data_IF_202563266592
#
_entry.id   IF_202563266592
#
_cell.length_a   1.000
_cell.length_b   1.000
_cell.length_c   1.000
_cell.angle_alpha   90.00
_cell.angle_beta   90.00
_cell.angle_gamma   90.00
#
_symmetry.space_group_name_H-M   'P 1'
#
loop_
_entity.id
_entity.type
_entity.pdbx_description
1 polymer ?
#
# COMPACT_ATOMS: atom_id res chain seq x y z
N UNK A 1 5.97 0.62 -12.57
CA UNK A 1 4.87 1.77 -11.65
C UNK A 1 4.32 1.10 -11.24
N UNK A 2 4.44 1.60 -9.50
CA UNK A 2 3.48 1.63 -8.25
C UNK A 2 2.39 1.93 -8.18
N UNK A 3 1.16 1.34 -7.66
CA UNK A 3 -0.40 2.00 -7.31
C UNK A 3 -0.37 1.64 -6.10
N UNK A 4 -1.68 2.61 -5.31
CA UNK A 4 -1.65 1.97 -4.17
C UNK A 4 -3.25 2.25 -4.00
N UNK A 5 -4.07 0.95 -3.32
CA UNK A 5 -5.16 1.22 -3.50
C UNK A 5 -5.88 1.56 -1.95
N UNK A 6 -6.87 2.38 -1.89
CA UNK A 6 -6.86 2.68 0.02
C UNK A 6 -8.71 2.92 -0.03
N UNK A 7 -8.71 3.79 1.41
CA UNK A 7 -9.80 4.35 1.45
C UNK A 7 -9.80 4.89 2.74
N UNK A 8 -10.68 6.41 2.93
CA UNK A 8 -10.88 6.79 3.84
C UNK A 8 -11.98 6.86 4.31
N UNK A 9 -12.68 7.22 5.85
CA UNK A 9 -13.91 7.11 6.06
C UNK A 9 -14.18 8.51 6.91
N UNK A 10 -15.61 9.13 6.57
CA UNK A 10 -15.81 10.56 7.15
C UNK A 10 -17.18 10.25 7.38
N UNK A 11 -17.87 11.38 8.10
CA UNK A 11 -19.34 11.33 8.76
C UNK A 11 -19.69 12.59 8.06
N UNK A 12 -20.50 12.67 6.78
CA UNK A 12 -21.38 13.99 6.57
C UNK A 12 -22.60 14.10 6.83
N UNK A 13 -23.60 14.74 7.63
CA UNK A 13 -25.16 15.22 7.79
C UNK A 13 -25.40 13.36 8.88
N UNK A 14 -24.80 12.78 9.42
CA UNK A 14 -24.93 11.72 10.20
C UNK A 14 -25.09 10.41 9.13
N UNK A 15 -24.09 10.18 7.99
CA UNK A 15 -24.00 9.19 6.82
C UNK A 15 -22.49 9.19 6.82
N UNK A 16 -22.17 7.80 7.27
CA UNK A 16 -21.15 7.25 7.01
C UNK A 16 -20.30 7.28 5.50
N UNK A 17 -19.32 7.95 5.02
CA UNK A 17 -19.12 7.47 3.79
C UNK A 17 -16.96 7.18 3.80
N UNK A 18 -17.73 6.41 2.43
CA UNK A 18 -16.36 5.80 2.85
C UNK A 18 -15.46 6.22 1.05
N UNK A 19 -14.64 7.14 1.14
CA UNK A 19 -14.11 7.98 -0.29
C UNK A 19 -12.72 7.14 -0.77
N UNK A 20 -13.17 6.13 -1.50
CA UNK A 20 -11.74 5.50 -2.20
C UNK A 20 -10.95 5.75 -2.51
N UNK A 21 -9.97 5.93 -3.01
CA UNK A 21 -8.65 6.47 -3.64
C UNK A 21 -7.65 5.73 -4.35
N UNK A 22 -7.06 6.05 -5.53
CA UNK A 22 -5.96 5.22 -6.29
C UNK A 22 -4.93 6.48 -5.93
N UNK A 23 -3.87 5.81 -5.87
CA UNK A 23 -2.49 6.61 -6.22
C UNK A 23 -1.25 6.05 -7.54
N UNK A 24 -0.89 6.34 -8.03
CA UNK A 24 0.06 5.89 -8.84
C UNK A 24 1.34 6.77 -9.25
N UNK A 25 2.52 5.98 -9.13
CA UNK A 25 4.06 6.78 -9.38
C UNK A 25 4.00 7.48 -10.79
N UNK A 26 3.99 8.68 -10.64
CA UNK A 26 4.20 9.46 -12.05
C UNK A 26 5.42 9.33 -12.30
N UNK A 27 6.90 9.17 -11.97
CA UNK A 27 8.06 9.37 -12.49
C UNK A 27 8.81 7.77 -12.22
N UNK A 28 9.68 7.51 -13.42
CA UNK A 28 10.52 6.23 -13.77
C UNK A 28 11.47 6.15 -12.17
N UNK A 29 11.79 7.28 -11.64
CA UNK A 29 12.21 7.19 -10.23
C UNK A 29 11.50 6.90 -8.64
N UNK A 30 9.99 6.63 -9.10
CA UNK A 30 9.06 6.81 -8.00
C UNK A 30 9.19 7.89 -6.94
N UNK A 31 10.00 8.80 -7.07
CA UNK A 31 9.78 10.06 -6.02
C UNK A 31 8.43 10.89 -5.96
N UNK A 32 7.54 10.30 -7.36
CA UNK A 32 6.16 11.53 -7.11
C UNK A 32 5.15 10.66 -7.31
N UNK A 33 3.97 11.37 -6.91
CA UNK A 33 2.54 10.87 -6.81
C UNK A 33 1.50 10.99 -7.46
N UNK A 34 0.90 10.37 -8.28
CA UNK A 34 -0.38 10.70 -8.23
C UNK A 34 -1.84 10.30 -7.27
N UNK A 35 -2.90 11.29 -7.22
CA UNK A 35 -3.89 10.69 -6.61
C UNK A 35 -5.05 10.55 -7.55
N UNK A 36 -5.60 10.27 -6.97
CA UNK A 36 -7.16 10.41 -8.01
C UNK A 36 -8.01 9.50 -6.82
N UNK A 37 -9.04 10.29 -6.24
CA UNK A 37 -10.12 10.19 -5.82
C UNK A 37 -11.33 9.33 -6.64
N UNK A 38 -11.57 8.62 -6.15
CA UNK A 38 -13.25 7.57 -6.65
C UNK A 38 -14.32 8.36 -5.91
N UNK A 39 -15.20 8.07 -6.74
CA UNK A 39 -16.97 8.26 -6.33
C UNK A 39 -16.70 7.85 -5.02
N UNK A 40 -17.08 8.52 -4.00
CA UNK A 40 -17.99 8.75 -2.48
C UNK A 40 -18.53 7.59 -2.38
N UNK A 41 -18.76 6.00 -1.39
CA UNK A 41 -19.31 5.10 -1.45
C UNK A 41 -20.59 5.23 -0.25
N UNK A 42 -21.70 5.21 0.02
CA UNK A 42 -22.06 4.76 1.36
C UNK A 42 -22.22 3.44 1.56
N UNK A 43 -22.02 2.96 2.77
CA UNK A 43 -21.79 1.39 3.20
C UNK A 43 -23.31 0.47 3.21
N UNK A 44 -24.37 1.30 2.46
CA UNK A 44 -25.77 0.64 2.04
C UNK A 44 -25.55 0.16 0.12
N UNK A 45 -24.40 1.20 -0.63
CA UNK A 45 -24.67 1.30 -1.75
C UNK A 45 -23.72 0.04 -2.32
N UNK A 46 -24.33 -1.23 -3.17
CA UNK A 46 -23.40 -1.80 -3.80
C UNK A 46 -23.58 -2.12 -5.27
N UNK A 47 -23.23 -0.95 -5.84
CA UNK A 47 -22.66 -1.48 -7.06
C UNK A 47 -21.91 -1.18 -7.22
N UNK A 48 -20.97 -2.51 -7.56
CA UNK A 48 -19.62 -2.96 -7.31
C UNK A 48 -18.95 -2.65 -8.84
N UNK A 49 -19.96 -3.30 -9.87
CA UNK A 49 -19.91 -2.74 -11.04
C UNK A 49 -19.64 -0.75 -11.26
N UNK A 50 -20.29 -0.04 -10.70
CA UNK A 50 -20.36 1.37 -10.58
C UNK A 50 -18.49 2.23 -9.72
N UNK A 51 -18.44 1.08 -9.04
CA UNK A 51 -17.22 1.08 -8.37
C UNK A 51 -15.83 0.74 -9.37
N UNK A 52 -15.88 -0.28 -9.85
CA UNK A 52 -14.99 -0.85 -10.88
C UNK A 52 -15.02 -0.30 -12.10
N UNK A 53 -15.92 0.54 -12.68
CA UNK A 53 -15.65 1.27 -13.65
C UNK A 53 -14.90 2.51 -13.47
N UNK A 54 -15.05 2.88 -12.36
CA UNK A 54 -14.84 4.40 -11.77
C UNK A 54 -13.23 3.81 -11.23
N UNK A 55 -12.68 3.30 -10.67
CA UNK A 55 -11.24 2.64 -10.98
C UNK A 55 -10.73 2.13 -12.00
N UNK A 56 -11.48 2.08 -12.97
CA UNK A 56 -10.20 1.39 -14.18
C UNK A 56 -10.10 2.95 -14.75
N UNK A 57 -11.04 4.01 -14.73
CA UNK A 57 -10.90 5.09 -15.09
C UNK A 57 -9.76 5.94 -14.72
N UNK A 58 -9.94 6.22 -13.45
CA UNK A 58 -8.96 6.80 -12.71
C UNK A 58 -7.61 5.64 -12.94
N UNK A 59 -7.59 4.64 -13.05
CA UNK A 59 -6.70 3.94 -13.23
C UNK A 59 -5.84 4.05 -14.60
N UNK A 60 -6.66 4.38 -15.58
CA UNK A 60 -6.34 4.65 -17.09
C UNK A 60 -5.85 6.01 -17.15
N UNK A 61 -6.41 6.78 -16.55
CA UNK A 61 -5.41 8.55 -16.11
C UNK A 61 -3.90 8.57 -15.68
N UNK A 62 -3.92 7.52 -14.76
CA UNK A 62 -2.70 7.49 -14.28
C UNK A 62 -1.55 7.14 -14.66
N UNK A 63 -1.95 5.99 -15.60
CA UNK A 63 -1.07 5.23 -16.71
C UNK A 63 -0.96 6.26 -17.97
N UNK A 64 -1.81 7.20 -18.37
CA UNK A 64 -1.75 8.58 -19.30
C UNK A 64 -0.66 9.10 -18.95
N UNK A 65 -0.47 9.70 -17.61
CA UNK A 65 0.02 10.56 -16.57
C UNK A 65 1.21 10.09 -16.47
N UNK A 66 1.83 8.64 -16.35
CA UNK A 66 2.95 8.35 -16.30
C UNK A 66 3.56 8.55 -17.83
N UNK A 67 2.45 7.79 -18.82
CA UNK A 67 3.21 7.85 -20.41
C UNK A 67 3.74 9.46 -20.70
N UNK A 68 3.11 10.09 -20.50
CA UNK A 68 3.32 11.64 -20.55
C UNK A 68 4.43 12.26 -19.68
N UNK A 69 4.90 11.81 -18.76
CA UNK A 69 6.10 12.07 -18.33
C UNK A 69 7.01 11.34 -18.59
N UNK A 70 7.37 10.30 -19.13
CA UNK A 70 8.14 9.24 -19.22
C UNK A 70 8.45 8.83 -20.73
N UNK A 71 7.17 8.85 -21.51
CA UNK A 71 7.13 8.94 -22.80
C UNK A 71 7.62 7.17 -23.41
N UNK A 72 6.97 6.29 -22.27
CA UNK A 72 7.15 5.26 -22.30
C UNK A 72 6.13 4.92 -21.39
N UNK A 73 5.50 3.21 -22.28
CA UNK A 73 4.37 2.75 -21.02
C UNK A 73 4.90 2.36 -19.82
N UNK A 74 4.61 1.62 -18.32
CA UNK A 74 5.00 0.75 -17.23
C UNK A 74 5.01 -0.28 -17.83
N UNK A 75 6.25 -1.02 -17.86
CA UNK A 75 6.18 -2.50 -17.97
C UNK A 75 6.20 -3.27 -17.04
N UNK A 76 6.20 -2.96 -16.12
CA UNK A 76 5.83 -3.66 -14.92
C UNK A 76 4.52 -2.84 -13.90
N UNK A 77 3.97 -3.23 -13.30
CA UNK A 77 2.56 -2.57 -12.33
C UNK A 77 2.59 -3.61 -10.90
N UNK A 78 2.96 -2.74 -9.87
CA UNK A 78 2.84 -3.28 -8.75
C UNK A 78 1.90 -2.68 -7.73
N UNK A 79 1.08 -3.20 -7.43
CA UNK A 79 -0.19 -2.67 -6.66
C UNK A 79 -0.22 -2.94 -5.08
N UNK A 80 -0.44 -1.98 -4.54
CA UNK A 80 -0.39 -2.05 -2.92
C UNK A 80 -2.06 -1.72 -2.60
N UNK A 81 -2.49 -2.51 -1.74
CA UNK A 81 -3.82 -2.55 -1.02
C UNK A 81 -3.57 -2.22 0.04
N UNK A 82 -4.37 -1.18 1.11
CA UNK A 82 -4.30 -0.82 2.26
C UNK A 82 -5.34 -1.36 2.71
N UNK A 83 -5.33 -2.53 3.31
CA UNK A 83 -6.94 -2.92 4.59
C UNK A 83 -6.42 -2.46 5.93
N UNK A 84 -7.50 -2.06 6.30
CA UNK A 84 -7.76 -1.69 7.80
C UNK A 84 -8.05 -2.67 8.42
N UNK A 85 -7.68 -4.37 8.58
CA UNK A 85 -8.16 -4.85 8.73
C UNK A 85 -7.81 -5.51 10.53
N UNK A 86 -8.54 -5.81 11.12
CA UNK A 86 -7.81 -6.00 12.79
C UNK A 86 -7.56 -7.70 13.16
N UNK A 87 -6.83 -8.17 12.05
CA UNK A 87 -6.15 -9.12 11.68
C UNK A 87 -4.70 -9.01 12.66
N UNK A 88 -4.42 -8.39 13.55
CA UNK A 88 -3.29 -8.88 14.33
C UNK A 88 -3.53 -10.09 15.38
N UNK A 89 -2.89 -10.95 14.95
CA UNK A 89 -2.42 -12.08 15.00
C UNK A 89 -2.01 -11.98 16.56
N UNK A 90 -2.78 -12.85 17.17
CA UNK A 90 -2.28 -13.11 18.87
C UNK A 90 -0.39 -13.30 19.07
N UNK A 91 -0.11 -14.23 17.85
CA UNK A 91 1.26 -14.01 17.81
C UNK A 91 1.92 -13.25 17.91
N UNK A 92 2.09 -12.12 17.10
CA UNK A 92 2.51 -11.03 17.11
C UNK A 92 3.48 -10.50 18.55
N UNK A 93 2.54 -10.57 19.54
CA UNK A 93 2.57 -9.84 20.92
C UNK A 93 4.08 -10.80 21.25
N UNK A 94 4.26 -11.77 20.83
CA UNK A 94 5.71 -12.87 21.25
C UNK A 94 7.34 -12.07 20.55
N UNK A 95 6.86 -11.78 19.94
CA UNK A 95 8.14 -10.61 19.13
C UNK A 95 8.22 -9.10 19.90
N UNK A 96 9.11 -9.20 21.21
CA UNK A 96 9.52 -8.62 21.94
C UNK A 96 10.26 -7.78 20.62
N UNK A 97 10.43 -6.33 20.54
CA UNK A 97 11.33 -5.37 20.49
C UNK A 97 12.62 -5.66 19.00
N UNK A 98 12.03 -5.62 17.70
CA UNK A 98 12.73 -6.02 16.98
C UNK A 98 13.41 -4.97 16.58
N UNK A 99 15.06 -5.19 15.74
CA UNK A 99 15.93 -4.33 15.31
C UNK A 99 15.42 -3.52 14.07
N UNK A 100 14.82 -2.56 13.55
CA UNK A 100 15.28 -2.04 12.25
C UNK A 100 15.64 -2.62 11.12
N UNK A 101 14.54 -3.34 10.21
CA UNK A 101 14.54 -4.00 8.50
C UNK A 101 14.70 -5.46 9.16
N UNK A 102 13.87 -5.85 10.18
CA UNK A 102 13.66 -6.84 10.62
C UNK A 102 12.41 -7.69 9.64
N UNK A 103 13.42 -8.95 8.58
CA UNK A 103 11.78 -9.43 8.09
C UNK A 103 11.94 -10.70 8.59
N UNK A 104 10.47 -11.23 8.64
CA UNK A 104 10.28 -12.61 8.60
C UNK A 104 9.13 -13.02 8.31
N UNK A 105 9.82 -14.44 7.65
CA UNK A 105 9.30 -15.10 5.94
C UNK A 105 9.29 -16.28 6.76
N UNK A 106 9.54 -16.90 7.98
CA UNK A 106 8.88 -18.24 8.12
C UNK A 106 8.85 -18.64 9.20
N UNK A 107 8.18 -19.81 10.12
CA UNK A 107 7.88 -20.49 11.00
C UNK A 107 6.68 -19.90 11.44
N UNK A 108 6.00 -18.49 11.33
CA UNK A 108 5.21 -17.92 11.50
C UNK A 108 4.22 -17.36 10.71
N UNK A 109 4.64 -17.85 9.19
CA UNK A 109 4.14 -17.55 8.10
C UNK A 109 3.04 -18.59 7.91
N UNK A 110 2.22 -18.37 7.00
CA UNK A 110 1.24 -19.69 6.52
C UNK A 110 1.80 -20.34 5.11
N UNK A 111 1.82 -21.66 5.22
CA UNK A 111 3.29 -22.51 4.78
C UNK A 111 2.26 -22.50 2.64
N UNK A 112 1.09 -22.29 2.37
CA UNK A 112 0.59 -21.97 0.67
C UNK A 112 0.51 -20.61 0.60
N UNK A 113 1.27 -19.66 1.41
CA UNK A 113 0.93 -18.27 1.02
C UNK A 113 2.37 -18.09 0.81
N UNK A 114 2.22 -16.49 -0.19
CA UNK A 114 3.20 -15.59 0.03
C UNK A 114 2.96 -14.28 1.22
N UNK A 115 3.30 -14.65 2.39
CA UNK A 115 3.23 -13.84 2.95
C UNK A 115 4.64 -13.39 3.65
N UNK A 116 5.10 -12.21 4.16
CA UNK A 116 6.24 -11.88 5.49
C UNK A 116 5.74 -10.73 6.00
N UNK A 117 6.26 -10.85 7.17
CA UNK A 117 6.35 -9.61 8.06
C UNK A 117 7.41 -8.71 8.05
N UNK A 118 7.22 -7.61 8.01
CA UNK A 118 8.58 -6.27 8.31
C UNK A 118 8.52 -4.99 9.57
N UNK A 119 9.84 -5.20 9.67
CA UNK A 119 9.58 -3.92 10.90
C UNK A 119 10.81 -3.06 10.34
N UNK A 120 9.70 -2.06 9.43
CA UNK A 120 10.43 -1.19 9.03
C UNK A 120 10.87 0.33 9.93
N UNK A 121 10.80 0.54 10.94
CA UNK A 121 11.32 1.76 11.34
C UNK A 121 12.03 1.20 12.79
N UNK A 122 12.57 2.15 13.41
CA UNK A 122 13.13 1.75 14.89
C UNK A 122 12.37 2.58 15.84
N UNK A 123 11.38 1.29 16.47
CA UNK A 123 11.05 1.59 18.14
C UNK A 123 11.21 2.78 18.81
N UNK A 124 10.90 3.50 19.02
CA UNK A 124 11.08 4.71 20.63
C UNK A 124 11.01 4.14 21.53
N UNK A 125 9.39 3.89 21.66
CA UNK A 125 8.72 3.61 22.63
C UNK A 125 8.09 2.62 22.50
N UNK A 126 7.13 1.83 23.33
CA UNK A 126 6.61 0.53 23.11
C UNK A 126 7.06 -0.10 22.47
N UNK A 127 6.55 -1.66 21.79
CA UNK A 127 6.43 -2.67 20.88
C UNK A 127 6.69 -1.96 19.72
N UNK A 128 7.79 -2.88 18.84
CA UNK A 128 7.69 -2.74 17.42
C UNK A 128 6.37 -2.68 16.75
N UNK A 129 5.96 -1.84 15.85
CA UNK A 129 5.03 -2.04 14.90
C UNK A 129 5.05 -2.99 13.30
N UNK A 130 4.98 -4.26 13.70
CA UNK A 130 5.39 -4.82 12.65
C UNK A 130 4.10 -4.97 11.59
N UNK A 131 4.39 -4.61 10.28
CA UNK A 131 3.75 -4.98 9.09
C UNK A 131 3.40 -6.16 8.70
N UNK A 132 2.22 -6.56 8.49
CA UNK A 132 2.17 -8.18 7.41
C UNK A 132 2.11 -7.52 6.23
N UNK A 133 2.54 -8.55 5.30
CA UNK A 133 2.93 -7.99 3.85
C UNK A 133 2.15 -9.55 3.38
N UNK A 134 0.92 -9.57 2.44
CA UNK A 134 0.40 -10.40 1.53
C UNK A 134 0.29 -10.33 0.01
N UNK A 135 1.18 -11.11 -0.24
CA UNK A 135 1.24 -11.33 -2.26
C UNK A 135 0.21 -11.97 -2.74
N UNK A 136 -1.23 -11.49 -3.19
CA UNK A 136 -2.03 -12.19 -3.44
C UNK A 136 -1.99 -12.50 -5.48
N UNK A 137 -1.26 -11.68 -5.88
CA UNK A 137 -1.28 -11.98 -7.05
C UNK A 137 0.48 -11.66 -7.60
N UNK A 138 1.40 -12.14 -8.24
CA UNK A 138 2.72 -12.37 -7.77
C UNK A 138 3.02 -12.94 -10.22
N UNK A 139 2.53 -12.10 -11.15
CA UNK A 139 2.63 -12.45 -12.35
C UNK A 139 4.22 -12.11 -13.01
N UNK A 140 4.50 -11.25 -12.14
CA UNK A 140 5.69 -10.72 -12.56
C UNK A 140 7.26 -11.59 -12.55
N UNK A 141 6.63 -12.94 -11.49
CA UNK A 141 7.54 -13.53 -11.18
C UNK A 141 8.54 -13.26 -10.39
N UNK A 142 8.58 -12.64 -9.48
CA UNK A 142 9.36 -12.09 -8.58
C UNK A 142 9.59 -13.18 -7.11
N UNK A 143 11.07 -13.52 -6.95
CA UNK A 143 11.62 -14.31 -5.84
C UNK A 143 10.68 -13.51 -4.38
N UNK A 144 10.33 -14.17 -3.67
CA UNK A 144 9.85 -13.95 -2.27
C UNK A 144 11.48 -12.67 -1.93
N UNK A 145 12.72 -13.17 -1.68
CA UNK A 145 14.16 -11.90 -1.29
C UNK A 145 13.49 -10.77 -2.27
N UNK A 146 13.06 -10.96 -3.93
CA UNK A 146 13.39 -9.72 -4.25
C UNK A 146 12.39 -8.36 -4.47
N UNK A 147 10.49 -9.31 -3.76
CA UNK A 147 9.86 -8.79 -3.17
C UNK A 147 10.11 -7.66 -1.93
N UNK A 148 10.78 -8.78 -1.01
CA UNK A 148 11.15 -7.59 0.13
C UNK A 148 11.87 -7.07 0.01
N UNK A 149 12.75 -7.20 -0.64
CA UNK A 149 13.54 -5.86 -1.00
C UNK A 149 13.29 -4.71 -1.87
N UNK A 150 12.27 -5.01 -2.16
CA UNK A 150 11.86 -3.78 -3.26
C UNK A 150 10.77 -2.81 -1.97
N UNK A 151 10.19 -3.77 -1.00
CA UNK A 151 9.55 -3.12 0.28
C UNK A 151 10.50 -1.90 0.45
N UNK A 152 11.44 -2.54 1.13
CA UNK A 152 12.67 -1.38 1.96
C UNK A 152 13.19 -0.97 1.02
N UNK A 153 13.56 -0.99 -0.15
CA UNK A 153 13.97 0.54 -1.02
C UNK A 153 13.11 1.74 -0.99
N UNK A 154 11.46 1.28 -1.08
CA UNK A 154 10.39 2.11 -0.76
C UNK A 154 10.54 2.66 0.24
N UNK A 155 11.08 2.28 1.63
CA UNK A 155 10.99 2.89 2.70
C UNK A 155 12.19 3.66 2.89
N UNK A 156 13.43 3.70 2.42
CA UNK A 156 14.32 4.10 2.47
C UNK A 156 14.27 5.32 1.61
N UNK A 157 13.71 5.47 0.11
CA UNK A 157 13.78 6.45 -0.78
C UNK A 157 13.24 7.92 -0.43
N UNK A 158 12.70 8.05 1.37
CA UNK A 158 12.34 9.22 1.88
C UNK A 158 13.78 9.54 3.17
N UNK A 159 14.96 8.44 3.34
CA UNK A 159 16.20 9.06 3.75
C UNK A 159 16.45 10.21 4.79
N UNK A 160 15.54 10.07 6.14
CA UNK A 160 15.57 11.11 7.36
C UNK A 160 14.56 10.50 8.32
N UNK A 161 13.59 10.19 7.68
CA UNK A 161 11.93 10.08 8.30
C UNK A 161 11.80 8.48 8.52
N UNK A 162 11.37 8.27 9.65
CA UNK A 162 11.30 6.74 10.39
C UNK A 162 9.43 5.99 9.74
N UNK A 163 9.29 6.10 8.54
CA UNK A 163 8.40 5.53 8.06
C UNK A 163 8.02 4.15 7.98
N UNK A 164 6.87 3.79 8.65
CA UNK A 164 6.29 2.22 8.74
C UNK A 164 6.14 1.80 7.38
N UNK A 165 5.12 2.33 6.20
CA UNK A 165 4.43 1.98 5.29
C UNK A 165 5.76 2.57 4.26
N UNK A 166 5.41 1.66 2.58
CA UNK A 166 5.83 1.49 1.56
C UNK A 166 5.61 3.43 0.62
N UNK A 167 6.29 4.45 0.11
CA UNK A 167 6.52 5.50 0.17
C UNK A 167 4.95 5.39 -0.99
N UNK A 168 4.12 4.23 -2.01
CA UNK A 168 3.49 4.48 -2.64
C UNK A 168 2.00 4.46 -1.57
N UNK A 169 2.16 4.00 -0.82
CA UNK A 169 1.15 4.04 0.61
C UNK A 169 1.34 5.27 1.56
N UNK A 170 2.50 5.69 1.84
CA UNK A 170 2.89 6.26 2.57
C UNK A 170 2.17 7.96 2.09
N UNK A 171 2.35 7.93 0.80
CA UNK A 171 1.99 9.34 0.43
C UNK A 171 0.83 9.85 -0.06
N UNK A 172 -0.20 8.76 -0.04
CA UNK A 172 -2.01 9.20 0.10
C UNK A 172 -2.28 9.42 1.33
N UNK A 173 -1.74 8.88 2.24
CA UNK A 173 -2.14 8.99 4.00
C UNK A 173 -1.87 10.17 4.54
N UNK A 174 -1.07 11.14 4.05
CA UNK A 174 -0.49 12.36 4.26
C UNK A 174 -1.53 13.71 3.43
N UNK A 175 -1.63 12.72 2.08
CA UNK A 175 -2.01 14.16 1.11
C UNK A 175 -3.82 14.20 0.81
N UNK A 176 -4.45 12.98 1.32
CA UNK A 176 -5.68 13.06 1.11
C UNK A 176 -6.16 13.06 2.92
N UNK A 177 -5.93 13.43 4.06
CA UNK A 177 -6.26 13.26 4.75
C UNK A 177 -6.49 14.66 5.43
N UNK A 178 -6.60 15.59 4.66
CA UNK A 178 -6.53 17.27 4.97
C UNK A 178 -8.06 17.77 4.56
#
# INVERSE_FOLDING_TARGET
>A
MFFSLGSTHTIVLSKKLTIPFITGSCVSMHSEYSIRILKPIQAREKSVDLYMKDLHTKFAELILEYFEHNRQLPNKLVFYKIDVGNRLDSDLNIIKQCYTRTVINTDIVAPNEIIFYINSHATVQGLSKIILYYVLINEIAFILNEIQLSYLCHIDLLLSKKIELPLPIYYPINNVVH
#
